data_IF_005603606934
#
_entry.id   IF_005603606934
#
_cell.length_a   1.000
_cell.length_b   1.000
_cell.length_c   1.000
_cell.angle_alpha   90.00
_cell.angle_beta   90.00
_cell.angle_gamma   90.00
#
_symmetry.space_group_name_H-M   'P 1'
#
loop_
_entity.id
_entity.type
_entity.pdbx_description
1 polymer ?
#
# COMPACT_ATOMS: atom_id res chain seq x y z
N UNK A 1 4.81 -15.28 30.67
CA UNK A 1 4.78 -14.51 29.34
C UNK A 1 5.07 -14.54 27.66
N UNK A 2 3.93 -15.12 26.93
CA UNK A 2 3.98 -15.72 26.27
C UNK A 2 4.86 -14.72 24.81
N UNK A 3 5.81 -15.45 24.18
CA UNK A 3 6.82 -14.43 23.45
C UNK A 3 6.34 -13.93 21.96
N UNK A 4 5.03 -14.79 21.93
CA UNK A 4 4.19 -13.97 20.69
C UNK A 4 4.02 -13.07 20.91
N UNK A 5 3.69 -12.09 21.93
CA UNK A 5 3.22 -10.87 22.37
C UNK A 5 4.49 -10.22 22.32
N UNK A 6 5.23 -10.63 22.22
CA UNK A 6 6.89 -9.43 22.20
C UNK A 6 6.72 -9.41 21.03
N UNK A 7 7.16 -10.65 19.96
CA UNK A 7 7.47 -10.55 18.49
C UNK A 7 6.00 -9.61 17.86
N UNK A 8 4.36 -9.56 17.99
CA UNK A 8 3.79 -8.65 17.31
C UNK A 8 4.15 -7.02 18.16
N UNK A 9 4.78 -7.29 19.18
CA UNK A 9 4.74 -5.65 19.68
C UNK A 9 5.80 -5.34 18.72
N UNK A 10 7.02 -5.86 18.63
CA UNK A 10 8.15 -5.13 17.59
C UNK A 10 7.70 -5.06 16.06
N UNK A 11 6.85 -5.90 15.82
CA UNK A 11 6.65 -6.02 14.14
C UNK A 11 5.49 -4.32 14.38
N UNK A 12 4.57 -4.01 15.26
CA UNK A 12 4.44 -2.79 14.86
C UNK A 12 4.71 -2.21 15.48
N UNK A 13 5.58 -1.77 16.28
CA UNK A 13 6.78 -0.93 16.59
C UNK A 13 7.68 -0.54 15.42
N UNK A 14 8.48 -1.45 14.62
CA UNK A 14 8.93 -1.29 13.41
C UNK A 14 8.29 -1.08 12.11
N UNK A 15 6.86 -1.15 11.87
CA UNK A 15 5.96 -0.71 10.91
C UNK A 15 5.69 1.16 11.32
N UNK A 16 5.24 1.40 12.71
CA UNK A 16 5.61 2.84 13.40
C UNK A 16 6.78 3.71 13.12
N UNK A 17 7.59 2.77 12.62
CA UNK A 17 9.04 3.59 12.73
C UNK A 17 9.34 3.73 11.56
N UNK A 18 9.53 2.96 10.46
CA UNK A 18 9.01 2.76 9.49
C UNK A 18 7.95 3.96 8.52
N UNK A 19 7.08 4.24 9.12
CA UNK A 19 5.75 5.13 9.23
C UNK A 19 5.82 6.72 9.23
N UNK A 20 7.31 6.90 10.11
CA UNK A 20 7.77 8.28 9.83
C UNK A 20 8.78 8.75 9.43
N UNK A 21 10.05 7.65 8.96
CA UNK A 21 10.89 7.79 8.25
C UNK A 21 10.05 7.42 6.68
N UNK A 22 9.90 7.74 5.82
CA UNK A 22 9.00 7.18 4.17
C UNK A 22 9.74 5.47 3.84
N UNK A 23 8.86 4.77 3.65
CA UNK A 23 9.81 3.57 2.93
C UNK A 23 10.24 3.87 1.83
N UNK A 24 11.68 3.47 2.03
CA UNK A 24 12.94 3.68 1.33
C UNK A 24 12.97 2.49 0.20
N UNK A 25 12.06 0.85 -0.14
CA UNK A 25 11.81 0.15 -0.53
C UNK A 25 10.63 0.53 -1.40
N UNK A 26 9.59 1.33 -0.65
CA UNK A 26 8.72 2.18 -1.95
C UNK A 26 9.29 3.53 -3.09
N UNK A 27 10.44 4.03 -2.18
CA UNK A 27 11.01 4.61 -3.27
C UNK A 27 11.73 3.72 -4.35
N UNK A 28 12.83 3.03 -3.85
CA UNK A 28 12.79 2.31 -4.84
C UNK A 28 12.06 1.59 -5.97
N UNK A 29 10.90 1.25 -5.25
CA UNK A 29 9.80 0.93 -6.26
C UNK A 29 9.05 1.14 -7.18
N UNK A 30 9.11 2.61 -6.36
CA UNK A 30 8.98 4.14 -7.77
C UNK A 30 9.78 4.55 -8.67
N UNK A 31 10.73 4.38 -8.43
CA UNK A 31 11.72 4.70 -9.50
C UNK A 31 12.03 3.54 -10.77
N UNK A 32 12.21 2.29 -9.68
CA UNK A 32 11.46 1.61 -10.97
C UNK A 32 10.11 1.48 -12.26
N UNK A 33 9.19 1.29 -11.42
CA UNK A 33 7.80 1.51 -12.17
C UNK A 33 7.80 2.80 -13.45
N UNK A 34 8.98 4.06 -12.89
CA UNK A 34 9.13 5.06 -13.57
C UNK A 34 9.52 4.27 -14.81
N UNK A 35 10.27 3.93 -14.87
CA UNK A 35 11.14 3.44 -16.01
C UNK A 35 10.49 2.54 -16.63
N UNK A 36 10.05 1.69 -16.31
CA UNK A 36 8.67 0.64 -17.20
C UNK A 36 7.78 1.32 -17.32
N UNK A 37 7.03 2.13 -16.99
CA UNK A 37 6.12 2.56 -17.15
C UNK A 37 6.85 3.12 -18.59
N UNK A 38 8.05 3.86 -18.86
CA UNK A 38 8.37 4.45 -19.89
C UNK A 38 8.62 3.31 -21.02
N UNK A 39 9.37 2.57 -20.83
CA UNK A 39 9.12 1.03 -21.99
C UNK A 39 8.36 0.76 -22.29
N UNK A 40 6.68 0.83 -21.64
CA UNK A 40 5.48 1.02 -21.99
C UNK A 40 5.00 2.06 -22.30
N UNK A 41 5.05 3.07 -23.00
CA UNK A 41 4.22 4.14 -23.80
C UNK A 41 3.67 3.93 -24.76
N UNK A 42 4.00 2.87 -25.86
CA UNK A 42 3.53 2.51 -27.02
C UNK A 42 1.94 2.28 -26.14
N UNK A 43 1.30 2.54 -27.58
CA UNK A 43 -0.87 2.39 -27.62
C UNK A 43 -1.38 1.18 -27.28
N UNK A 44 -0.06 -0.02 -27.76
CA UNK A 44 -0.91 -1.23 -27.58
C UNK A 44 -0.51 -1.66 -25.95
N UNK A 45 0.19 -1.27 -25.57
CA UNK A 45 0.26 -1.21 -23.81
C UNK A 45 -0.28 -0.26 -22.65
N UNK A 46 -1.57 0.67 -23.75
CA UNK A 46 -1.64 2.03 -22.79
C UNK A 46 -2.37 1.79 -21.78
N UNK A 47 -3.63 0.24 -21.34
CA UNK A 47 -3.75 0.12 -20.02
C UNK A 47 -2.93 -0.68 -18.96
N UNK A 48 -1.68 -1.70 -19.77
CA UNK A 48 -0.53 -1.70 -18.92
C UNK A 48 0.07 -0.44 -18.36
N UNK A 49 0.73 0.25 -19.30
CA UNK A 49 1.36 1.66 -18.57
C UNK A 49 -0.03 2.49 -17.45
N UNK A 50 -1.30 2.69 -17.73
CA UNK A 50 -2.01 3.08 -16.70
C UNK A 50 -1.94 2.16 -15.37
N UNK A 51 -1.89 1.03 -15.20
CA UNK A 51 -1.77 0.42 -14.06
C UNK A 51 -0.53 0.33 -13.56
N UNK A 52 0.39 0.34 -13.82
CA UNK A 52 2.25 1.01 -13.96
C UNK A 52 1.60 2.28 -13.05
N UNK A 53 1.66 3.45 -13.84
CA UNK A 53 0.98 4.45 -13.44
C UNK A 53 0.58 4.89 -11.82
N UNK A 54 -0.65 3.90 -11.53
CA UNK A 54 -1.32 3.60 -10.04
C UNK A 54 -0.74 3.15 -9.54
N UNK A 55 -0.01 2.11 -9.95
CA UNK A 55 1.47 1.45 -8.58
C UNK A 55 2.59 2.70 -8.27
N UNK A 56 3.01 3.51 -9.13
CA UNK A 56 3.68 4.35 -8.36
C UNK A 56 3.32 5.50 -8.12
N UNK A 57 2.15 5.51 -8.74
CA UNK A 57 1.58 6.58 -7.64
C UNK A 57 1.35 6.50 -5.80
N UNK A 58 1.02 4.98 -5.66
CA UNK A 58 0.99 4.36 -4.44
C UNK A 58 2.38 4.08 -4.01
N UNK A 59 3.52 3.82 -4.52
CA UNK A 59 4.90 3.56 -4.15
C UNK A 59 5.14 4.79 -3.70
N UNK A 60 4.79 6.22 -4.76
CA UNK A 60 5.10 7.42 -3.89
C UNK A 60 4.65 8.12 -2.88
N UNK A 61 3.55 7.64 -2.98
CA UNK A 61 2.30 7.48 -0.95
C UNK A 61 3.46 7.05 0.03
N UNK A 62 3.39 5.64 -0.14
CA UNK A 62 4.26 5.19 0.40
C UNK A 62 5.74 5.85 0.92
N UNK A 63 6.35 5.97 0.11
CA UNK A 63 7.61 6.75 0.06
C UNK A 63 7.88 8.51 0.67
N UNK A 64 6.65 8.97 0.66
CA UNK A 64 6.49 9.96 1.65
C UNK A 64 6.03 9.83 2.95
N UNK A 65 5.79 8.51 3.26
CA UNK A 65 5.16 8.24 4.54
C UNK A 65 3.90 8.44 4.97
N UNK A 66 2.54 8.73 3.77
CA UNK A 66 1.85 8.33 3.75
C UNK A 66 1.02 7.24 3.72
N UNK A 67 -0.72 7.17 4.52
CA UNK A 67 -1.08 5.48 4.47
C UNK A 67 -1.10 5.10 2.98
N UNK A 68 -1.13 3.83 2.96
CA UNK A 68 -1.56 3.38 1.81
C UNK A 68 -3.31 3.98 1.10
N UNK A 69 -3.29 4.10 -0.27
CA UNK A 69 -4.63 4.31 -0.39
C UNK A 69 -5.67 3.20 -0.02
N UNK A 70 -5.42 2.12 -0.48
CA UNK A 70 -6.19 0.80 -0.16
C UNK A 70 -6.45 0.92 1.38
N UNK A 71 -5.78 1.56 2.07
CA UNK A 71 -6.33 1.20 3.78
C UNK A 71 -7.02 2.15 4.25
N UNK A 72 -8.08 2.73 3.10
CA UNK A 72 -9.22 4.18 3.26
C UNK A 72 -10.40 3.23 3.03
N UNK A 73 -10.12 2.04 2.27
CA UNK A 73 -11.27 1.39 2.20
C UNK A 73 -11.80 0.34 3.18
N UNK A 74 -10.96 -0.69 3.81
CA UNK A 74 -10.66 -1.40 4.49
C UNK A 74 -11.37 -1.10 5.52
N UNK A 75 -11.61 0.18 5.98
CA UNK A 75 -12.81 0.46 7.35
C UNK A 75 -14.14 0.31 6.55
N UNK A 76 -14.92 -0.19 5.69
CA UNK A 76 -16.07 -0.49 5.85
C UNK A 76 -16.15 -1.20 7.45
N UNK A 77 -17.35 -1.09 7.89
CA UNK A 77 -17.66 -1.40 9.04
C UNK A 77 -18.07 -2.70 8.48
N UNK A 78 -17.80 -3.87 8.76
CA UNK A 78 -18.39 -5.20 9.05
C UNK A 78 -19.50 -5.21 9.81
N UNK A 79 -20.96 -4.93 9.21
CA UNK A 79 -22.13 -5.11 10.01
C UNK A 79 -23.06 -4.07 9.48
N UNK A 80 -24.18 -4.98 8.65
CA UNK A 80 -25.41 -5.05 8.22
C UNK A 80 -25.43 -6.13 8.24
N UNK A 81 -25.65 -7.02 9.49
CA UNK A 81 -26.40 -8.08 9.63
C UNK A 81 -27.77 -8.14 9.68
N UNK A 82 -28.40 -7.88 8.49
CA UNK A 82 -29.83 -7.94 8.47
C UNK A 82 -30.65 -8.81 9.20
N UNK A 83 -30.75 -8.27 10.60
CA UNK A 83 -31.62 -9.55 11.43
C UNK A 83 -33.12 -9.29 10.76
N UNK A 84 -33.49 -10.56 10.17
CA UNK A 84 -34.43 -10.77 9.66
C UNK A 84 -35.61 -10.86 11.09
N UNK A 85 -36.12 -10.41 11.51
CA UNK A 85 -37.29 -10.37 11.93
C UNK A 85 -38.43 -11.73 11.79
N UNK A 86 -38.73 -12.88 12.86
CA UNK A 86 -39.56 -13.43 12.83
C UNK A 86 -41.03 -12.97 13.23
#
# INVERSE_FOLDING_TARGET
MSGRKTEALKIKQAYKKSSVQGDELAAYAFDMLQTLRETCSDDKHRFLSYLIGMAAEEAQRLAEGLPSAAAQFSKQPAGRSVAKKH
#
